data_IF_359868075755
#
_entry.id   IF_359868075755
#
_cell.length_a   1.000
_cell.length_b   1.000
_cell.length_c   1.000
_cell.angle_alpha   90.00
_cell.angle_beta   90.00
_cell.angle_gamma   90.00
#
_symmetry.space_group_name_H-M   'P 1'
#
loop_
_entity.id
_entity.type
_entity.pdbx_description
1 polymer ?
#
# COMPACT_ATOMS: atom_id res chain seq x y z
N UNK A 1 4.77 15.41 -2.83
CA UNK A 1 6.05 14.63 -3.02
C UNK A 1 5.61 13.51 -1.84
N UNK A 2 5.19 13.54 -0.76
CA UNK A 2 4.92 12.39 0.54
C UNK A 2 4.07 11.23 -0.71
N UNK A 3 3.00 11.59 -1.10
CA UNK A 3 2.02 11.05 -1.68
C UNK A 3 3.02 10.44 -3.06
N UNK A 4 3.69 10.98 -3.68
CA UNK A 4 4.32 10.73 -5.35
C UNK A 4 5.28 10.21 -4.56
N UNK A 5 6.06 9.80 -3.60
CA UNK A 5 7.16 8.45 -3.16
C UNK A 5 6.61 7.63 -2.48
N UNK A 6 5.15 7.64 -1.97
CA UNK A 6 4.68 6.70 -1.64
C UNK A 6 4.79 6.78 -0.17
N UNK A 7 5.64 7.65 0.79
CA UNK A 7 5.83 7.58 2.04
C UNK A 7 4.90 8.13 3.30
N UNK A 8 3.52 8.46 2.38
CA UNK A 8 2.22 9.15 3.16
C UNK A 8 1.50 7.98 4.14
N UNK A 9 0.51 8.42 5.31
CA UNK A 9 0.53 7.55 6.29
C UNK A 9 -0.48 6.19 5.11
N UNK A 10 -1.56 6.51 4.68
CA UNK A 10 -1.92 5.49 3.86
C UNK A 10 -0.75 4.52 3.12
N UNK A 11 -0.14 4.69 2.91
CA UNK A 11 1.00 3.59 1.76
C UNK A 11 1.71 2.96 2.96
N UNK A 12 1.91 4.00 4.14
CA UNK A 12 3.01 3.21 4.95
C UNK A 12 1.89 1.75 5.22
N UNK A 13 0.70 2.71 6.17
CA UNK A 13 -0.93 1.31 6.50
C UNK A 13 -0.91 0.16 5.82
N UNK A 14 -0.47 0.41 4.03
CA UNK A 14 -1.05 -0.60 3.26
C UNK A 14 0.17 -1.99 3.55
N UNK A 15 1.06 -1.09 3.57
CA UNK A 15 2.69 -1.71 3.68
C UNK A 15 2.85 -2.77 5.16
N UNK A 16 2.55 -1.94 6.04
CA UNK A 16 1.59 -2.81 7.23
C UNK A 16 1.42 -4.24 7.59
N UNK A 17 0.10 -3.82 6.83
CA UNK A 17 -0.82 -4.66 6.60
C UNK A 17 -0.42 -6.20 5.62
N UNK A 18 -0.13 -5.88 4.78
CA UNK A 18 0.80 -6.73 3.74
C UNK A 18 1.84 -7.27 4.45
N UNK A 19 2.38 -6.51 5.27
CA UNK A 19 3.57 -7.27 6.11
C UNK A 19 2.98 -8.84 6.84
N UNK A 20 1.89 -8.13 7.84
CA UNK A 20 1.07 -8.67 8.63
C UNK A 20 0.36 -9.84 7.94
N UNK A 21 -0.03 -9.81 6.62
CA UNK A 21 -0.39 -10.60 5.65
C UNK A 21 0.16 -11.29 5.13
N UNK A 22 1.88 -11.79 5.06
CA UNK A 22 2.40 -12.40 4.84
C UNK A 22 2.93 -13.39 5.92
N UNK A 23 2.88 -13.06 7.35
CA UNK A 23 2.86 -13.83 8.35
C UNK A 23 1.61 -14.48 8.80
N UNK A 24 0.50 -14.74 7.34
CA UNK A 24 -0.74 -15.05 8.17
C UNK A 24 -0.92 -14.74 9.12
N UNK A 25 -1.27 -13.64 9.55
CA UNK A 25 -2.16 -12.97 11.02
C UNK A 25 -3.20 -12.25 10.53
N UNK A 26 -3.46 -11.92 9.26
CA UNK A 26 -4.89 -11.36 8.47
C UNK A 26 -4.91 -11.90 7.13
N UNK A 27 -6.05 -12.19 6.48
CA UNK A 27 -6.57 -12.06 5.33
C UNK A 27 -5.44 -11.45 4.03
N UNK A 28 -5.43 -11.82 3.18
CA UNK A 28 -4.62 -11.18 1.72
C UNK A 28 -5.47 -10.29 1.49
N UNK A 29 -7.03 -10.71 1.51
CA UNK A 29 -7.97 -9.33 1.00
C UNK A 29 -8.30 -8.17 1.33
N UNK A 30 -7.85 -7.95 3.18
CA UNK A 30 -8.01 -6.86 3.79
C UNK A 30 -6.97 -6.17 3.23
N UNK A 31 -5.85 -6.78 2.28
CA UNK A 31 -4.43 -5.37 2.41
C UNK A 31 -4.89 -4.71 0.99
N UNK A 32 -5.86 -5.66 -0.13
CA UNK A 32 -6.90 -5.10 -1.38
C UNK A 32 -7.87 -4.47 -0.72
N UNK A 33 -8.51 -4.64 0.45
CA UNK A 33 -9.43 -3.36 0.69
C UNK A 33 -8.92 -2.52 0.99
N UNK A 34 -7.95 -2.04 1.79
CA UNK A 34 -6.92 -0.94 2.24
C UNK A 34 -6.72 -0.29 0.71
N UNK A 35 -5.88 -1.28 0.10
CA UNK A 35 -5.53 -0.29 -1.37
C UNK A 35 -7.04 0.15 -1.69
N UNK A 36 -8.12 0.00 -1.76
CA UNK A 36 -8.60 0.34 -2.53
C UNK A 36 -9.97 1.74 -2.10
N UNK A 37 -9.41 1.77 -0.26
CA UNK A 37 -10.10 2.49 0.68
C UNK A 37 -9.51 3.42 0.56
N UNK A 38 -7.99 3.33 0.31
CA UNK A 38 -7.24 4.77 0.50
C UNK A 38 -7.04 5.62 -1.05
N UNK A 39 -7.57 4.50 -2.00
CA UNK A 39 -7.47 4.89 -3.31
C UNK A 39 -5.83 5.58 -3.97
N UNK A 40 -4.98 4.07 -3.69
CA UNK A 40 -3.79 4.06 -3.80
C UNK A 40 -3.93 3.78 -5.46
N UNK A 41 -2.66 4.33 -6.26
CA UNK A 41 -2.47 4.46 -7.58
C UNK A 41 -1.62 3.34 -7.51
N UNK A 42 -1.58 1.46 -7.88
CA UNK A 42 -0.65 0.96 -8.11
C UNK A 42 -0.38 0.86 -9.67
N UNK A 43 -0.82 1.13 -10.64
CA UNK A 43 -0.85 1.09 -12.06
C UNK A 43 0.57 2.28 -12.13
N UNK A 44 0.52 2.98 -11.45
CA UNK A 44 1.48 4.16 -11.49
C UNK A 44 3.15 3.71 -11.89
N UNK A 45 3.98 4.28 -13.07
CA UNK A 45 5.57 4.04 -12.52
C UNK A 45 6.34 4.34 -11.48
N UNK A 46 6.81 3.03 -11.22
CA UNK A 46 7.85 3.25 -9.95
C UNK A 46 7.99 5.65 -9.90
N UNK A 47 7.86 5.59 -8.50
CA UNK A 47 8.95 6.78 -8.33
C UNK A 47 10.09 7.44 -9.16
N UNK A 48 11.07 6.38 -8.61
CA UNK A 48 12.46 6.25 -9.38
C UNK A 48 12.40 6.64 -10.35
N UNK A 49 11.68 6.10 -11.80
CA UNK A 49 11.61 6.52 -13.03
C UNK A 49 10.39 7.13 -13.98
N UNK A 50 9.59 7.97 -13.00
CA UNK A 50 8.92 8.76 -13.05
C UNK A 50 9.31 9.97 -13.40
#
# INVERSE_FOLDING_TARGET
LRQHFEVDAPSIAVAVLDGLARQDRLPRHTVAAAVEHYELRTELPDPRIR
#
